data_IF_242987456145
#
_entry.id   IF_242987456145
#
_cell.length_a   1.000
_cell.length_b   1.000
_cell.length_c   1.000
_cell.angle_alpha   90.00
_cell.angle_beta   90.00
_cell.angle_gamma   90.00
#
_symmetry.space_group_name_H-M   'P 1'
#
loop_
_entity.id
_entity.type
_entity.pdbx_description
1 polymer ?
#
# COMPACT_ATOMS: atom_id res chain seq x y z
N UNK A 1 -11.76 22.80 5.97
CA UNK A 1 -11.42 21.23 6.46
C UNK A 1 -10.86 21.97 7.40
N UNK A 2 -10.54 21.65 8.97
CA UNK A 2 -10.74 21.78 10.43
C UNK A 2 -8.84 22.02 10.42
N UNK A 3 -8.20 22.74 11.17
CA UNK A 3 -6.85 23.09 10.96
C UNK A 3 -6.13 21.31 11.91
N UNK A 4 -6.84 21.14 12.55
CA UNK A 4 -6.45 19.70 13.31
C UNK A 4 -6.91 18.40 12.27
N UNK A 5 -7.61 18.59 10.95
CA UNK A 5 -7.25 17.55 10.20
C UNK A 5 -6.20 18.05 9.31
N UNK A 6 -5.60 19.10 9.10
CA UNK A 6 -4.54 19.25 8.29
C UNK A 6 -3.44 18.84 8.94
N UNK A 7 -3.36 19.10 10.57
CA UNK A 7 -1.93 18.64 10.95
C UNK A 7 -1.61 17.41 11.23
N UNK A 8 -3.09 16.58 11.34
CA UNK A 8 -3.01 15.03 10.45
C UNK A 8 -2.22 14.62 9.67
N UNK A 9 -3.20 15.48 8.56
CA UNK A 9 -2.53 14.89 7.42
C UNK A 9 -0.43 15.44 7.40
N UNK A 10 -0.08 16.03 7.81
CA UNK A 10 1.25 16.73 7.98
C UNK A 10 1.99 15.19 8.03
N UNK A 11 1.21 15.32 9.76
CA UNK A 11 1.99 14.73 10.41
C UNK A 11 2.25 13.35 9.48
N UNK A 12 1.23 12.31 8.78
CA UNK A 12 0.75 11.07 8.09
C UNK A 12 1.97 11.42 7.14
N UNK A 13 2.12 12.24 6.10
CA UNK A 13 2.62 12.19 5.07
C UNK A 13 4.22 12.53 5.98
N UNK A 14 4.90 13.12 6.52
CA UNK A 14 6.15 13.15 7.36
C UNK A 14 6.67 11.83 7.62
N UNK A 15 5.54 11.09 8.25
CA UNK A 15 6.01 9.71 8.66
C UNK A 15 5.85 8.86 7.51
N UNK A 16 5.25 8.63 6.70
CA UNK A 16 5.67 7.86 5.59
C UNK A 16 6.84 8.59 4.42
N UNK A 17 6.88 9.46 4.20
CA UNK A 17 7.93 10.31 3.41
C UNK A 17 9.78 9.72 4.48
N UNK A 18 9.41 9.79 6.22
CA UNK A 18 10.35 9.04 6.58
C UNK A 18 10.45 7.10 6.52
N UNK A 19 9.57 6.92 6.63
CA UNK A 19 9.26 5.18 6.35
C UNK A 19 10.45 5.08 4.78
N UNK A 20 9.94 5.77 4.19
CA UNK A 20 10.20 5.28 2.49
C UNK A 20 11.84 5.54 2.05
N UNK A 21 12.59 6.33 3.00
CA UNK A 21 13.85 7.02 3.05
C UNK A 21 14.76 5.60 4.32
N UNK A 22 14.02 5.26 5.51
CA UNK A 22 14.41 4.40 6.04
C UNK A 22 14.51 3.32 4.97
N UNK A 23 13.31 2.55 4.13
CA UNK A 23 13.00 1.44 3.56
C UNK A 23 14.24 1.56 2.50
N UNK A 24 15.11 2.44 1.99
CA UNK A 24 15.78 2.84 0.96
C UNK A 24 16.98 2.64 1.31
N UNK A 25 17.70 2.27 3.09
CA UNK A 25 18.72 1.86 3.18
C UNK A 25 19.24 0.18 3.17
N UNK A 26 19.86 -0.39 2.46
CA UNK A 26 20.27 -1.50 2.11
C UNK A 26 20.52 -2.18 3.33
N UNK A 27 20.27 -2.99 3.71
CA UNK A 27 20.31 -4.02 5.11
C UNK A 27 19.04 -3.77 5.88
N UNK A 28 18.11 -3.03 5.99
CA UNK A 28 16.96 -2.89 7.12
C UNK A 28 15.91 -4.05 6.37
N UNK A 29 15.99 -4.91 5.74
CA UNK A 29 14.76 -6.00 5.33
C UNK A 29 14.18 -6.85 6.55
N UNK A 30 15.51 -7.41 7.43
CA UNK A 30 14.63 -7.69 8.50
C UNK A 30 14.08 -6.97 9.44
N UNK A 31 14.60 -5.73 9.54
CA UNK A 31 13.86 -4.26 10.58
C UNK A 31 13.03 -3.93 10.00
N UNK A 32 12.33 -4.07 8.57
CA UNK A 32 11.24 -4.04 7.79
C UNK A 32 10.00 -4.64 8.46
N UNK A 33 10.61 -6.57 8.32
CA UNK A 33 9.69 -7.23 8.28
C UNK A 33 9.03 -7.45 9.86
N UNK A 34 10.37 -7.25 10.91
CA UNK A 34 9.92 -6.84 12.37
C UNK A 34 9.01 -5.47 12.85
N UNK A 35 9.63 -4.51 12.37
CA UNK A 35 8.76 -3.39 12.36
C UNK A 35 6.86 -3.61 11.93
N UNK A 36 7.22 -4.33 10.97
CA UNK A 36 5.80 -4.11 10.06
C UNK A 36 4.61 -5.01 11.27
N UNK A 37 5.39 -6.22 11.77
CA UNK A 37 4.81 -7.05 12.11
C UNK A 37 4.49 -6.75 13.72
N UNK A 38 5.53 -5.83 14.30
CA UNK A 38 5.47 -4.97 15.28
C UNK A 38 3.84 -4.30 15.62
N UNK A 39 3.94 -3.49 14.52
CA UNK A 39 2.83 -2.56 14.68
C UNK A 39 1.53 -2.98 14.18
N UNK A 40 1.63 -4.42 13.26
CA UNK A 40 0.54 -5.54 13.13
C UNK A 40 -0.29 -6.14 14.44
N UNK A 41 0.74 -6.64 15.04
CA UNK A 41 0.61 -6.46 15.99
C UNK A 41 -0.08 -5.72 17.64
N UNK A 42 0.34 -5.02 17.31
CA UNK A 42 0.04 -3.51 18.29
C UNK A 42 -1.58 -3.07 17.64
N UNK A 43 -2.02 -3.20 16.09
CA UNK A 43 -3.29 -2.93 15.71
C UNK A 43 -3.97 -3.78 15.60
N UNK A 44 -3.70 -5.45 16.17
CA UNK A 44 -4.70 -6.79 15.79
C UNK A 44 -5.48 -6.20 17.73
N UNK A 45 -4.49 -5.67 18.73
CA UNK A 45 -5.09 -5.32 19.74
C UNK A 45 -6.26 -4.65 20.01
N UNK A 46 -6.41 -3.56 19.72
CA UNK A 46 -7.99 -2.65 19.53
C UNK A 46 -8.58 -3.52 18.76
N UNK A 47 -8.12 -4.17 17.75
CA UNK A 47 -9.57 -4.72 16.95
C UNK A 47 -10.43 -6.04 17.87
N UNK A 48 -9.35 -6.65 18.38
CA UNK A 48 -10.07 -7.92 19.40
C UNK A 48 -10.16 -7.36 20.35
N UNK A 49 -10.10 -6.06 21.16
CA UNK A 49 -10.84 -5.53 22.16
C UNK A 49 -11.66 -5.02 21.68
N UNK A 50 -12.09 -4.33 20.26
CA UNK A 50 -13.37 -3.72 20.15
C UNK A 50 -14.78 -4.80 19.83
N UNK A 51 -13.65 -6.04 20.00
CA UNK A 51 -15.17 -7.33 19.01
C UNK A 51 -15.53 -8.06 20.97
N UNK A 52 -14.81 -7.91 21.79
CA UNK A 52 -14.83 -8.69 23.34
C UNK A 52 -15.58 -7.73 23.88
N UNK A 53 -15.38 -6.19 23.85
CA UNK A 53 -15.44 -4.89 24.62
C UNK A 53 -16.78 -4.35 24.02
N UNK A 54 -17.11 -4.43 22.19
CA UNK A 54 -18.16 -3.99 21.60
C UNK A 54 -19.28 -4.26 20.89
N UNK A 55 -19.62 -3.66 19.97
CA UNK A 55 -20.54 -4.63 19.17
C UNK A 55 -20.01 -5.38 18.07
N UNK A 56 -20.09 -6.71 17.61
CA UNK A 56 -19.37 -6.99 17.16
C UNK A 56 -19.68 -6.58 16.06
N UNK A 57 -18.15 -7.41 15.23
CA UNK A 57 -18.12 -6.25 13.71
C UNK A 57 -18.38 -7.86 12.70
N UNK A 58 -19.65 -7.48 12.43
CA UNK A 58 -20.41 -9.01 11.67
C UNK A 58 -19.67 -9.49 11.47
N UNK A 59 -19.31 -11.00 11.62
CA UNK A 59 -19.16 -12.14 11.14
C UNK A 59 -18.51 -12.53 9.27
N UNK A 60 -19.23 -11.52 8.79
CA UNK A 60 -19.21 -11.50 7.67
C UNK A 60 -17.79 -10.60 6.96
N UNK A 61 -17.33 -9.58 8.02
CA UNK A 61 -15.93 -8.70 7.97
C UNK A 61 -14.48 -9.43 8.02
N UNK A 62 -14.85 -10.55 9.17
CA UNK A 62 -13.71 -11.24 9.26
C UNK A 62 -12.86 -11.95 7.83
N UNK A 63 -13.91 -12.42 7.25
CA UNK A 63 -13.87 -13.02 5.66
C UNK A 63 -12.72 -11.88 5.01
N UNK A 64 -13.41 -10.95 4.86
CA UNK A 64 -12.86 -9.47 4.47
C UNK A 64 -11.21 -8.95 4.78
N UNK A 65 -10.90 -9.14 5.68
CA UNK A 65 -9.73 -9.23 6.93
C UNK A 65 -9.21 -9.98 6.50
N UNK A 66 -9.23 -11.17 6.40
CA UNK A 66 -8.57 -12.74 6.60
C UNK A 66 -8.21 -12.51 4.88
N UNK A 67 -9.21 -12.22 3.62
CA UNK A 67 -8.59 -11.99 2.50
C UNK A 67 -7.58 -10.75 1.98
N UNK A 68 -7.93 -9.88 2.67
CA UNK A 68 -7.03 -8.77 2.51
C UNK A 68 -5.55 -8.68 3.48
N UNK A 69 -5.73 -8.98 4.61
CA UNK A 69 -4.45 -9.78 4.94
C UNK A 69 -3.52 -10.57 4.21
N UNK A 70 -4.34 -11.93 3.28
CA UNK A 70 -3.51 -12.52 2.50
C UNK A 70 -2.74 -11.87 0.90
N UNK A 71 -3.47 -10.95 1.03
CA UNK A 71 -3.08 -10.24 -0.45
C UNK A 71 -2.44 -9.32 -0.42
N UNK A 72 -2.40 -8.61 1.40
CA UNK A 72 -1.08 -7.54 1.49
C UNK A 72 0.32 -8.43 2.19
N UNK A 73 -0.22 -9.61 2.66
CA UNK A 73 1.37 -10.45 2.22
C UNK A 73 2.10 -10.89 1.42
N UNK A 74 1.28 -11.28 0.01
CA UNK A 74 1.17 -11.35 -1.15
C UNK A 74 2.22 -10.13 -1.22
N UNK A 75 1.67 -8.87 -1.50
CA UNK A 75 1.95 -7.48 -1.91
C UNK A 75 3.55 -7.22 -1.32
N UNK A 76 3.82 -7.46 0.42
CA UNK A 76 4.80 -7.27 0.65
C UNK A 76 5.91 -8.61 0.31
N UNK A 77 5.89 -10.35 -0.28
CA UNK A 77 5.97 -10.71 -0.46
C UNK A 77 6.94 -10.61 -1.71
N UNK A 78 6.14 -10.22 -2.81
CA UNK A 78 6.47 -9.77 -3.81
C UNK A 78 7.18 -8.61 -3.85
N UNK A 79 7.08 -7.66 -3.14
CA UNK A 79 8.08 -6.36 -2.88
C UNK A 79 9.63 -7.11 -2.47
N UNK A 80 9.15 -6.80 -1.27
CA UNK A 80 10.67 -7.94 -0.72
C UNK A 80 11.36 -8.66 -1.73
N UNK A 81 11.04 -9.43 -2.56
CA UNK A 81 11.69 -10.15 -3.94
C UNK A 81 12.30 -8.95 -4.87
N UNK A 82 11.16 -8.29 -5.28
CA UNK A 82 11.30 -7.37 -6.27
C UNK A 82 12.74 -6.43 -6.07
N UNK A 83 12.42 -5.95 -4.90
CA UNK A 83 13.82 -5.14 -4.56
C UNK A 83 14.79 -5.76 -4.09
N UNK A 84 14.85 -7.03 -3.86
CA UNK A 84 16.24 -7.99 -3.57
C UNK A 84 16.96 -8.23 -5.29
N UNK A 85 15.69 -8.77 -6.59
CA UNK A 85 16.18 -8.49 -7.58
C UNK A 85 16.73 -7.47 -8.20
N UNK A 86 16.03 -6.23 -8.40
CA UNK A 86 16.01 -5.13 -9.37
C UNK A 86 16.57 -3.94 -9.03
N UNK A 87 16.57 -3.39 -9.89
CA UNK A 87 17.40 -1.57 -8.96
C UNK A 87 15.76 -0.89 -8.40
N UNK A 88 15.92 -0.64 -7.23
CA UNK A 88 14.59 -0.08 -6.28
C UNK A 88 14.12 0.98 -7.48
N UNK A 89 14.67 1.65 -7.79
CA UNK A 89 14.60 3.08 -8.69
C UNK A 89 13.40 2.24 -9.55
N UNK A 90 13.69 1.48 -10.65
CA UNK A 90 12.39 0.81 -11.56
C UNK A 90 11.89 -0.09 -10.63
N UNK A 91 11.69 -0.67 -9.79
CA UNK A 91 10.97 -1.80 -9.16
C UNK A 91 9.59 -1.05 -8.57
N UNK A 92 10.50 0.21 -8.24
CA UNK A 92 9.30 1.18 -6.95
C UNK A 92 8.23 1.53 -7.66
N UNK A 93 8.26 2.39 -9.02
CA UNK A 93 7.66 3.12 -9.78
C UNK A 93 6.17 1.89 -10.17
N UNK A 94 6.64 1.00 -10.83
CA UNK A 94 6.12 -0.21 -11.21
C UNK A 94 5.11 -0.83 -10.03
N UNK A 95 5.96 -1.13 -9.15
CA UNK A 95 4.69 -1.88 -8.07
C UNK A 95 3.34 -0.60 -7.36
N UNK A 96 3.86 0.54 -7.57
CA UNK A 96 2.77 1.39 -7.30
C UNK A 96 1.49 1.67 -8.62
N UNK A 97 2.20 1.41 -9.69
CA UNK A 97 1.20 2.42 -10.95
C UNK A 97 0.17 1.17 -11.24
N UNK A 98 0.47 -0.57 -11.06
CA UNK A 98 0.36 -1.36 -11.63
C UNK A 98 -1.50 -1.78 -10.74
N UNK A 99 -0.76 -1.81 -9.51
CA UNK A 99 -2.08 -1.84 -8.39
C UNK A 99 -3.68 -0.75 -8.99
N UNK A 100 -3.15 0.31 -9.15
CA UNK A 100 -4.30 1.26 -9.61
C UNK A 100 -5.45 0.84 -10.60
N UNK A 101 -4.69 0.66 -11.64
CA UNK A 101 -5.57 -0.06 -13.03
C UNK A 101 -6.11 -1.46 -12.39
N UNK A 102 -5.53 -2.52 -11.48
CA UNK A 102 -6.31 -4.00 -11.33
C UNK A 102 -7.56 -3.47 -9.99
N UNK A 103 -7.49 -2.18 -9.40
CA UNK A 103 -8.48 -1.55 -8.78
C UNK A 103 -9.55 -1.05 -9.59
N UNK A 104 -8.89 -0.26 -10.37
CA UNK A 104 -10.12 0.29 -11.63
C UNK A 104 -10.90 -0.92 -12.33
N UNK A 105 -10.35 -1.87 -12.40
CA UNK A 105 -9.91 -3.18 -13.02
C UNK A 105 -11.48 -3.91 -12.24
N UNK A 106 -11.28 -4.13 -11.42
CA UNK A 106 -12.08 -4.27 -9.84
C UNK A 106 -13.49 -3.58 -9.74
N UNK A 107 -13.01 -2.51 -9.74
CA UNK A 107 -14.74 -1.42 -10.04
C UNK A 107 -15.55 -1.50 -10.96
N UNK A 108 -14.83 -1.85 -12.25
CA UNK A 108 -15.70 -2.06 -13.04
C UNK A 108 -16.51 -3.31 -12.97
N UNK A 109 -16.01 -4.24 -12.73
CA UNK A 109 -16.44 -5.69 -12.55
C UNK A 109 -17.73 -5.61 -11.49
N UNK A 110 -17.36 -4.96 -10.34
CA UNK A 110 -18.44 -4.19 -9.48
C UNK A 110 -20.10 -3.49 -10.11
N UNK A 111 -19.97 -2.67 -11.31
CA UNK A 111 -20.86 -2.09 -11.72
C UNK A 111 -20.38 -0.83 -11.41
N UNK A 112 -19.22 -0.02 -11.12
CA UNK A 112 -19.08 1.56 -10.35
C UNK A 112 -17.80 1.89 -11.66
N UNK A 113 -18.08 1.78 -12.76
CA UNK A 113 -16.72 2.55 -13.02
C UNK A 113 -16.61 3.51 -13.39
N UNK A 114 -15.10 3.78 -12.72
CA UNK A 114 -14.13 4.90 -12.80
C UNK A 114 -14.52 6.11 -14.02
N UNK A 115 -14.86 7.18 -13.78
CA UNK A 115 -15.29 8.19 -14.57
C UNK A 115 -13.55 8.09 -15.70
N UNK A 116 -14.10 8.63 -16.67
CA UNK A 116 -13.18 8.55 -18.25
C UNK A 116 -11.75 9.71 -17.65
N UNK A 117 -11.94 10.69 -17.05
CA UNK A 117 -11.10 11.40 -16.15
C UNK A 117 -10.33 10.49 -15.59
N UNK A 118 -10.84 9.20 -14.48
CA UNK A 118 -10.27 8.73 -13.41
C UNK A 118 -9.26 7.81 -14.35
N UNK A 119 -9.94 7.07 -15.52
CA UNK A 119 -9.17 6.21 -16.27
C UNK A 119 -8.02 6.73 -16.99
N UNK A 120 -7.80 8.23 -17.06
CA UNK A 120 -7.23 8.55 -18.00
C UNK A 120 -5.73 9.07 -17.00
N UNK A 121 -6.50 9.37 -15.92
CA UNK A 121 -5.21 9.78 -14.78
C UNK A 121 -4.06 8.79 -14.45
N UNK A 122 -4.94 7.46 -14.11
CA UNK A 122 -4.59 6.16 -13.78
C UNK A 122 -3.27 5.39 -14.84
N UNK A 123 -4.02 5.91 -15.89
CA UNK A 123 -3.26 5.41 -17.22
C UNK A 123 -2.11 6.65 -17.39
N UNK A 124 -2.11 7.79 -17.10
CA UNK A 124 -0.65 8.45 -17.04
C UNK A 124 0.06 8.22 -15.82
N UNK A 125 -0.44 7.60 -14.81
CA UNK A 125 0.22 7.55 -13.73
C UNK A 125 0.88 6.32 -14.15
N UNK A 126 0.51 5.34 -14.55
CA UNK A 126 0.85 3.97 -14.76
C UNK A 126 2.21 3.93 -15.93
N UNK A 127 1.73 4.58 -16.97
CA UNK A 127 2.29 4.73 -18.02
C UNK A 127 4.25 5.89 -17.73
N UNK A 128 3.26 6.97 -16.69
CA UNK A 128 4.59 7.91 -16.06
C UNK A 128 5.85 6.88 -15.26
N UNK A 129 5.41 6.31 -14.71
CA UNK A 129 5.88 4.97 -13.63
C UNK A 129 6.72 4.54 -14.34
N UNK A 130 6.37 3.41 -15.66
CA UNK A 130 6.80 2.61 -16.62
C UNK A 130 7.99 2.89 -17.21
N UNK A 131 7.54 4.54 -17.61
CA UNK A 131 8.87 5.33 -18.66
C UNK A 131 9.90 5.73 -18.04
N UNK A 132 9.83 6.01 -16.27
CA UNK A 132 10.49 6.82 -15.74
C UNK A 132 11.90 5.52 -15.23
N UNK A 133 12.48 4.91 -16.14
CA UNK A 133 13.43 3.95 -15.55
C UNK A 133 13.59 2.96 -17.01
N UNK A 134 14.24 3.79 -18.05
CA UNK A 134 15.04 2.85 -18.82
C UNK A 134 16.42 3.11 -18.63
N UNK A 135 17.48 2.36 -18.11
CA UNK A 135 18.99 2.47 -18.07
C UNK A 135 19.75 3.20 -19.24
N UNK A 136 19.15 2.78 -20.63
CA UNK A 136 19.42 3.79 -21.98
C UNK A 136 19.91 5.04 -21.85
N UNK A 137 19.81 5.64 -20.89
CA UNK A 137 19.82 7.23 -20.71
C UNK A 137 20.96 7.41 -19.47
N UNK A 138 21.50 6.39 -19.82
CA UNK A 138 22.77 6.60 -18.98
C UNK A 138 23.86 6.10 -19.60
#
# INVERSE_FOLDING_TARGET
MPIFSIALVLVSAAMNAGWNMIARKQGASDMFLRLSLVIGAVGVGPLIAAEFFGTPILAASWKYALASSVFLAFNYLALSRAYGSGDFTLVYPAARGIPALIVAAGDVLRGHPPAALGWLGMALVTVGCLLLPHPSWR
#
